data_IF_912320546826
#
_entry.id   IF_912320546826
#
_cell.length_a   1.000
_cell.length_b   1.000
_cell.length_c   1.000
_cell.angle_alpha   90.00
_cell.angle_beta   90.00
_cell.angle_gamma   90.00
#
_symmetry.space_group_name_H-M   'P 1'
#
loop_
_entity.id
_entity.type
_entity.pdbx_description
1 polymer ?
#
# COMPACT_ATOMS: atom_id res chain seq x y z
N UNK A 1 14.12 1.98 25.07
CA UNK A 1 14.37 2.30 23.81
C UNK A 1 14.13 0.74 22.60
N UNK A 2 12.94 0.32 22.14
CA UNK A 2 12.14 -0.59 21.17
C UNK A 2 13.13 -0.48 20.11
N UNK A 3 13.35 -1.23 19.26
CA UNK A 3 13.59 -1.38 17.81
C UNK A 3 12.35 -1.97 17.11
N UNK A 4 11.98 -1.17 16.43
CA UNK A 4 10.77 -1.76 15.15
C UNK A 4 11.60 -1.92 14.24
N UNK A 5 12.13 -3.33 13.34
CA UNK A 5 12.47 -3.59 12.62
C UNK A 5 11.21 -5.07 12.46
N UNK A 6 10.14 -4.14 11.70
CA UNK A 6 9.46 -4.78 11.24
C UNK A 6 9.58 -5.07 9.77
N UNK A 7 10.53 -5.98 9.52
CA UNK A 7 11.26 -6.77 8.24
C UNK A 7 10.13 -7.21 7.65
N UNK A 8 9.48 -6.76 6.17
CA UNK A 8 8.27 -6.84 5.95
C UNK A 8 8.73 -8.29 4.96
N UNK A 9 7.65 -9.45 5.09
CA UNK A 9 8.57 -10.65 4.22
C UNK A 9 8.29 -10.53 2.77
N UNK A 10 9.44 -10.57 1.79
CA UNK A 10 9.33 -10.54 0.89
C UNK A 10 9.58 -12.19 0.30
N UNK A 11 8.07 -12.23 -0.15
CA UNK A 11 7.88 -13.37 -0.59
C UNK A 11 7.56 -13.35 -1.67
N UNK A 12 8.99 -13.14 -2.81
CA UNK A 12 8.75 -13.28 -4.25
C UNK A 12 9.30 -14.10 -5.11
N UNK A 13 8.86 -15.16 -4.97
CA UNK A 13 9.68 -16.15 -5.82
C UNK A 13 9.17 -17.57 -5.97
N UNK A 14 7.84 -17.62 -6.12
CA UNK A 14 7.38 -19.04 -6.84
C UNK A 14 7.22 -19.17 -9.07
N UNK A 15 8.36 -18.87 -9.60
CA UNK A 15 8.62 -19.52 -10.75
C UNK A 15 7.90 -20.78 -10.70
N UNK A 16 6.99 -20.56 -12.11
CA UNK A 16 6.03 -21.69 -12.07
C UNK A 16 6.52 -21.49 -13.84
N UNK A 17 7.82 -23.26 -13.46
CA UNK A 17 7.88 -23.80 -14.36
C UNK A 17 7.08 -24.11 -15.37
N UNK A 18 6.95 -23.83 -16.41
CA UNK A 18 6.04 -24.43 -17.67
C UNK A 18 6.87 -25.16 -19.22
N UNK A 19 7.14 -26.34 -18.42
CA UNK A 19 8.02 -27.64 -19.34
C UNK A 19 6.80 -27.40 -20.56
N UNK A 20 7.28 -27.66 -21.71
CA UNK A 20 6.36 -27.39 -22.92
C UNK A 20 6.65 -29.20 -23.07
N UNK A 21 6.14 -29.91 -23.12
CA UNK A 21 6.29 -31.43 -23.57
C UNK A 21 5.17 -31.96 -23.55
N UNK A 22 4.52 -32.47 -24.14
CA UNK A 22 4.34 -33.63 -25.07
C UNK A 22 3.15 -33.70 -25.88
N UNK A 23 3.70 -33.21 -27.18
CA UNK A 23 3.09 -33.37 -28.54
C UNK A 23 3.30 -34.77 -28.46
N UNK A 24 2.56 -35.84 -28.86
CA UNK A 24 2.01 -36.53 -29.92
C UNK A 24 1.19 -38.37 -29.84
N UNK A 25 0.03 -38.06 -30.30
CA UNK A 25 -0.51 -39.52 -31.11
C UNK A 25 -1.20 -40.73 -29.59
N UNK A 26 -2.06 -40.96 -29.79
CA UNK A 26 -2.69 -42.08 -29.95
C UNK A 26 -4.41 -42.30 -30.35
N UNK A 27 -4.06 -42.75 -31.68
CA UNK A 27 -5.61 -43.35 -32.29
C UNK A 27 -6.16 -44.61 -31.61
N UNK A 28 -6.92 -45.01 -31.14
CA UNK A 28 -7.46 -46.21 -31.04
C UNK A 28 -9.30 -46.55 -31.72
N UNK A 29 -8.46 -47.80 -32.28
CA UNK A 29 -10.26 -48.25 -33.33
C UNK A 29 -10.27 -49.85 -32.72
N UNK A 30 -12.11 -49.32 -32.31
CA UNK A 30 -13.03 -50.25 -32.04
C UNK A 30 -13.05 -50.87 -30.79
N UNK A 31 -14.50 -51.41 -30.49
CA UNK A 31 -15.25 -51.46 -29.77
C UNK A 31 -15.07 -53.37 -29.06
N UNK A 32 -15.48 -53.59 -28.13
CA UNK A 32 -15.90 -54.40 -27.50
C UNK A 32 -16.62 -54.08 -25.83
N UNK A 33 -18.00 -54.50 -26.09
CA UNK A 33 -18.81 -54.63 -24.61
C UNK A 33 -17.82 -55.57 -23.95
N UNK A 34 -17.94 -54.92 -22.46
CA UNK A 34 -17.72 -55.53 -21.26
C UNK A 34 -17.93 -54.83 -19.98
N UNK A 35 -19.69 -55.04 -19.57
CA UNK A 35 -20.65 -54.82 -18.64
C UNK A 35 -19.91 -55.41 -17.21
N UNK A 36 -19.72 -53.96 -16.29
CA UNK A 36 -19.34 -54.95 -15.01
C UNK A 36 -19.30 -53.30 -14.35
N UNK A 37 -20.19 -53.07 -13.32
CA UNK A 37 -20.00 -52.39 -12.05
C UNK A 37 -18.89 -51.21 -12.09
N UNK A 38 -19.37 -49.63 -12.86
CA UNK A 38 -18.79 -48.01 -12.29
C UNK A 38 -19.69 -48.14 -10.86
N UNK A 39 -18.52 -48.36 -9.84
CA UNK A 39 -19.20 -47.21 -8.19
C UNK A 39 -19.03 -45.82 -8.89
N UNK A 40 -20.12 -45.31 -9.59
CA UNK A 40 -19.89 -44.00 -10.09
C UNK A 40 -19.45 -42.96 -8.97
N UNK A 41 -18.13 -42.61 -8.40
CA UNK A 41 -17.53 -41.88 -7.48
C UNK A 41 -18.07 -40.67 -8.10
N UNK A 42 -19.20 -40.16 -7.34
CA UNK A 42 -19.64 -39.02 -7.59
C UNK A 42 -18.10 -38.09 -6.72
N UNK A 43 -17.27 -37.20 -7.43
CA UNK A 43 -16.66 -36.38 -7.41
C UNK A 43 -17.19 -35.15 -7.01
N UNK A 44 -17.10 -34.90 -5.46
CA UNK A 44 -17.95 -33.71 -5.31
C UNK A 44 -16.61 -32.11 -5.13
N UNK A 45 -17.23 -32.29 -6.31
CA UNK A 45 -16.46 -30.85 -7.12
C UNK A 45 -16.79 -29.76 -6.64
N UNK A 46 -18.78 -29.53 -6.24
CA UNK A 46 -19.02 -28.69 -5.57
C UNK A 46 -18.43 -28.15 -4.68
N UNK A 47 -18.16 -28.91 -3.65
CA UNK A 47 -17.67 -28.09 -2.44
C UNK A 47 -16.39 -26.92 -2.56
N UNK A 48 -15.56 -27.61 -3.27
CA UNK A 48 -14.30 -27.44 -3.48
C UNK A 48 -14.48 -26.11 -3.96
N UNK A 49 -15.14 -26.14 -5.34
CA UNK A 49 -15.46 -24.97 -6.00
C UNK A 49 -16.08 -23.50 -4.94
N UNK A 50 -16.96 -24.12 -4.35
CA UNK A 50 -17.47 -23.35 -3.59
C UNK A 50 -16.57 -22.35 -2.00
N UNK A 51 -15.63 -23.62 -1.20
CA UNK A 51 -13.88 -22.78 -0.65
C UNK A 51 -13.25 -22.27 -1.15
N UNK A 52 -13.04 -22.82 -2.58
CA UNK A 52 -12.30 -21.90 -3.28
C UNK A 52 -12.78 -20.20 -3.62
N UNK A 53 -14.19 -20.24 -4.27
CA UNK A 53 -14.72 -18.90 -3.93
C UNK A 53 -14.88 -18.34 -2.85
N UNK A 54 -14.66 -18.75 -1.74
CA UNK A 54 -15.11 -17.87 -0.84
C UNK A 54 -13.54 -17.49 -0.02
N UNK A 55 -12.75 -18.21 -0.86
CA UNK A 55 -10.63 -17.96 -0.33
C UNK A 55 -10.72 -16.91 -1.48
N UNK A 56 -11.29 -16.78 -3.13
CA UNK A 56 -11.01 -15.89 -3.70
C UNK A 56 -11.87 -14.73 -3.03
N UNK A 57 -13.12 -14.49 -2.58
CA UNK A 57 -13.74 -13.66 -1.93
C UNK A 57 -12.78 -13.09 -0.90
N UNK A 58 -12.44 -13.18 -0.34
CA UNK A 58 -11.65 -12.90 1.52
C UNK A 58 -10.62 -12.25 0.39
N UNK A 59 -9.82 -13.08 -0.39
CA UNK A 59 -8.40 -12.51 -1.13
C UNK A 59 -8.65 -10.78 -1.36
N UNK A 60 -9.94 -11.19 -2.29
CA UNK A 60 -10.12 -9.63 -3.19
C UNK A 60 -10.87 -8.51 -1.75
N UNK A 61 -11.45 -9.09 -0.75
CA UNK A 61 -11.55 -8.49 0.38
C UNK A 61 -10.54 -7.42 0.76
N UNK A 62 -9.77 -8.31 1.15
CA UNK A 62 -8.39 -7.54 1.83
C UNK A 62 -7.70 -7.16 1.13
N UNK A 63 -7.59 -6.91 -0.58
CA UNK A 63 -7.14 -6.52 -1.25
C UNK A 63 -7.45 -5.14 -1.75
N UNK A 64 -8.95 -5.21 -1.59
CA UNK A 64 -10.11 -3.72 -2.03
C UNK A 64 -9.60 -2.89 -0.61
N UNK A 65 -8.96 -3.64 0.53
CA UNK A 65 -8.96 -3.16 2.19
C UNK A 65 -7.70 -2.11 1.65
N UNK A 66 -6.67 -2.95 1.29
CA UNK A 66 -5.34 -2.21 1.43
C UNK A 66 -5.33 -1.03 0.47
N UNK A 67 -5.68 -1.56 -0.89
CA UNK A 67 -6.34 -0.22 -1.64
C UNK A 67 -6.92 0.85 -1.20
N UNK A 68 -8.04 0.54 -0.44
CA UNK A 68 -8.47 1.92 0.18
C UNK A 68 -7.17 2.28 1.29
N UNK A 69 -6.62 2.11 2.30
CA UNK A 69 -5.68 2.31 2.57
C UNK A 69 -5.38 3.06 1.94
N UNK A 70 -4.24 3.06 0.55
CA UNK A 70 -3.91 3.49 0.20
C UNK A 70 -4.30 4.81 -0.80
N UNK A 71 -5.76 4.61 -1.18
CA UNK A 71 -6.27 6.02 -1.81
C UNK A 71 -6.71 6.42 -0.82
N UNK A 72 -7.07 6.49 0.72
CA UNK A 72 -6.96 7.44 1.76
C UNK A 72 -5.66 8.00 2.43
N UNK A 73 -4.53 7.50 2.38
CA UNK A 73 -3.55 8.15 2.47
C UNK A 73 -3.44 9.42 2.53
N UNK A 74 -3.16 9.95 0.98
CA UNK A 74 -3.69 11.54 1.14
C UNK A 74 -4.02 12.65 1.66
N UNK A 75 -5.40 11.88 1.75
CA UNK A 75 -6.33 12.52 2.70
C UNK A 75 -5.94 12.64 4.33
N UNK A 76 -5.44 11.53 4.51
CA UNK A 76 -5.59 11.42 5.66
C UNK A 76 -3.94 12.05 6.40
N UNK A 77 -3.33 12.51 5.24
CA UNK A 77 -1.61 12.84 5.39
C UNK A 77 -2.68 14.51 5.30
N UNK A 78 -2.73 15.17 4.40
CA UNK A 78 -3.83 16.55 4.47
C UNK A 78 -4.12 16.80 5.74
N UNK A 79 -5.09 15.87 6.10
CA UNK A 79 -5.63 16.04 7.63
C UNK A 79 -4.80 16.32 8.71
N UNK A 80 -4.20 15.21 8.91
CA UNK A 80 -2.76 15.52 9.67
C UNK A 80 -1.30 17.05 9.85
N UNK A 81 -1.70 17.22 9.03
CA UNK A 81 -0.90 18.46 8.16
C UNK A 81 -1.71 19.45 9.00
N UNK A 82 -2.40 19.56 8.42
CA UNK A 82 -3.89 20.36 8.87
C UNK A 82 -4.06 20.75 10.49
N UNK A 83 -4.21 19.69 11.16
CA UNK A 83 -4.13 19.23 12.65
C UNK A 83 -2.92 20.24 13.16
N UNK A 84 -1.32 19.96 12.96
CA UNK A 84 -0.38 20.42 12.94
C UNK A 84 -0.88 21.74 12.67
N UNK A 85 -1.07 22.12 12.09
CA UNK A 85 -0.93 23.89 11.78
C UNK A 85 -2.24 24.63 12.58
N UNK A 86 -3.08 23.64 13.08
CA UNK A 86 -4.00 24.38 14.08
C UNK A 86 -3.48 24.16 15.37
N UNK A 87 -2.90 23.55 15.48
CA UNK A 87 -2.03 23.21 17.15
C UNK A 87 -1.35 24.18 17.03
N UNK A 88 -0.61 24.80 16.24
CA UNK A 88 0.92 25.26 16.04
C UNK A 88 0.35 26.92 16.43
N UNK A 89 -0.99 27.88 15.79
CA UNK A 89 -1.85 28.67 15.66
C UNK A 89 -2.40 28.58 17.11
N UNK A 90 -2.63 27.58 17.80
CA UNK A 90 -3.25 27.61 19.10
C UNK A 90 -2.66 27.76 19.98
N UNK A 91 -1.49 27.38 20.31
CA UNK A 91 0.21 27.86 21.11
C UNK A 91 0.48 29.00 20.78
N UNK A 92 1.06 29.71 19.64
CA UNK A 92 1.42 30.66 19.61
C UNK A 92 0.32 32.07 19.81
N UNK A 93 -1.36 31.50 19.75
CA UNK A 93 -2.03 32.48 20.08
C UNK A 93 -2.09 32.60 21.96
N UNK A 94 -1.80 31.45 22.66
CA UNK A 94 -1.64 31.04 24.07
C UNK A 94 -0.75 31.11 25.01
N UNK A 95 0.90 32.00 23.88
CA UNK A 95 1.91 32.25 24.39
C UNK A 95 1.29 34.27 24.74
N UNK A 96 1.82 34.46 25.75
CA UNK A 96 1.34 36.34 26.05
C UNK A 96 2.10 37.00 26.07
N UNK A 97 4.04 36.53 25.90
CA UNK A 97 4.80 37.21 25.39
C UNK A 97 5.24 37.30 24.37
N UNK A 98 4.33 37.12 23.15
CA UNK A 98 4.34 37.24 21.84
C UNK A 98 4.19 37.89 21.36
N UNK A 99 3.99 38.83 20.35
CA UNK A 99 3.72 40.76 19.86
C UNK A 99 2.78 39.92 19.07
N UNK A 100 1.87 40.35 18.53
CA UNK A 100 1.21 40.07 17.61
C UNK A 100 2.01 39.68 15.74
N UNK A 101 2.89 40.50 15.86
CA UNK A 101 3.59 41.02 15.02
C UNK A 101 4.60 39.39 15.02
N UNK A 102 5.17 39.06 15.93
CA UNK A 102 5.73 37.71 16.17
C UNK A 102 4.80 36.37 15.79
N UNK A 103 3.92 36.53 16.33
CA UNK A 103 2.54 35.49 16.20
C UNK A 103 2.93 35.32 14.41
N UNK A 104 2.25 36.63 13.86
CA UNK A 104 2.29 36.32 12.46
C UNK A 104 3.37 35.81 11.64
N UNK A 105 4.73 36.17 11.87
CA UNK A 105 5.67 35.94 11.51
C UNK A 105 6.06 34.63 11.32
N UNK A 106 5.58 33.89 12.71
CA UNK A 106 5.97 32.35 12.63
C UNK A 106 4.75 31.86 12.15
N UNK A 107 3.53 31.99 12.47
CA UNK A 107 2.68 31.57 11.16
C UNK A 107 2.54 31.51 9.81
N UNK A 108 3.55 32.75 9.94
CA UNK A 108 4.16 32.45 8.04
C UNK A 108 4.80 31.45 7.76
N UNK A 109 6.40 31.18 8.59
CA UNK A 109 7.46 30.80 8.69
C UNK A 109 6.76 29.26 8.17
N UNK A 110 6.33 28.74 9.61
CA UNK A 110 5.34 27.57 9.28
C UNK A 110 4.66 26.90 8.22
N UNK A 111 3.86 27.99 7.57
CA UNK A 111 2.86 27.73 6.98
C UNK A 111 3.90 27.27 5.21
N UNK A 112 4.93 28.01 4.79
CA UNK A 112 6.13 28.35 4.21
C UNK A 112 6.73 27.26 3.95
N UNK A 113 7.24 26.23 5.64
CA UNK A 113 8.31 25.30 5.54
C UNK A 113 7.17 23.88 5.24
N UNK A 114 6.44 23.76 5.65
CA UNK A 114 4.72 22.83 5.39
C UNK A 114 5.11 22.93 4.17
N UNK A 115 4.45 24.21 3.16
CA UNK A 115 4.32 24.12 1.98
C UNK A 115 5.43 23.51 0.86
N UNK A 116 7.10 24.04 1.63
CA UNK A 116 7.81 23.36 1.00
C UNK A 116 8.22 21.59 1.05
N UNK A 117 8.26 21.44 2.06
CA UNK A 117 8.24 20.11 3.01
C UNK A 117 7.16 19.22 1.82
N UNK A 118 5.87 19.59 1.87
CA UNK A 118 5.49 18.78 0.86
C UNK A 118 5.41 19.06 -0.66
N UNK A 119 6.00 20.07 -0.70
CA UNK A 119 6.61 20.38 -2.08
C UNK A 119 7.68 19.75 -3.05
N UNK A 120 8.55 18.65 -1.75
CA UNK A 120 9.64 17.65 -2.08
C UNK A 120 9.48 16.49 -2.57
N UNK A 121 7.82 15.88 -2.24
CA UNK A 121 7.21 14.84 -2.84
C UNK A 121 7.09 15.35 -4.33
N UNK A 122 6.81 16.46 -4.59
CA UNK A 122 6.82 16.39 -6.26
C UNK A 122 8.08 16.70 -6.97
N UNK A 123 9.15 16.80 -6.35
CA UNK A 123 10.74 16.65 -7.17
C UNK A 123 11.35 14.88 -7.14
N UNK A 124 11.92 15.40 -9.12
CA UNK A 124 12.35 13.95 -9.31
C UNK A 124 13.34 13.72 -8.14
N UNK A 125 14.02 11.93 -7.74
CA UNK A 125 14.45 11.69 -6.67
C UNK A 125 16.05 12.31 -6.89
N UNK A 126 15.99 12.32 -8.38
CA UNK A 126 17.91 12.95 -8.12
C UNK A 126 17.94 14.25 -7.56
N UNK A 127 16.58 15.14 -8.33
CA UNK A 127 16.88 16.66 -7.49
C UNK A 127 16.64 16.37 -6.15
N UNK A 128 15.38 15.74 -5.26
CA UNK A 128 15.13 15.92 -4.41
C UNK A 128 16.20 16.09 -2.99
N UNK A 129 17.11 15.18 -3.49
CA UNK A 129 18.46 15.40 -1.95
C UNK A 129 18.99 16.87 -1.87
N UNK A 130 18.90 17.59 -3.27
CA UNK A 130 19.79 18.91 -3.01
C UNK A 130 18.80 19.49 -2.36
N UNK A 131 17.18 19.59 -3.14
CA UNK A 131 16.09 20.30 -2.42
C UNK A 131 16.21 20.26 -1.11
N UNK A 132 16.10 18.99 0.05
CA UNK A 132 16.11 18.59 1.28
C UNK A 132 17.11 19.18 2.16
N UNK A 133 18.43 19.03 1.40
CA UNK A 133 19.68 19.70 2.21
C UNK A 133 19.29 21.68 2.02
N UNK A 134 18.47 21.77 1.08
CA UNK A 134 18.59 23.82 1.20
C UNK A 134 17.25 24.11 2.06
N UNK A 135 16.53 22.95 2.30
CA UNK A 135 15.00 23.05 3.08
C UNK A 135 16.11 23.09 4.87
N UNK A 136 16.90 22.17 4.79
CA UNK A 136 16.98 21.86 6.12
C UNK A 136 18.39 23.01 6.46
N UNK A 137 19.07 23.45 5.69
CA UNK A 137 20.08 24.42 6.14
C UNK A 137 19.80 25.40 6.34
N UNK A 138 18.12 26.28 5.74
CA UNK A 138 17.39 27.35 5.98
C UNK A 138 16.64 27.32 7.45
N UNK A 139 16.54 25.84 7.81
CA UNK A 139 15.75 25.44 9.29
C UNK A 139 16.58 26.00 10.41
N UNK A 140 18.14 25.87 10.16
CA UNK A 140 19.01 25.36 10.97
C UNK A 140 19.61 27.34 11.05
N UNK A 141 19.12 28.24 10.71
CA UNK A 141 19.29 29.51 10.50
C UNK A 141 18.63 30.55 11.33
#
# INVERSE_FOLDING_TARGET
MGDGNEDFPLVYSQEIDLSQDDVRASRPSRASEGRTGSSGSKRKRGSQQDFNVEVIHLALDQTNEQLRQIAEWPARNLANDNHVRMEFFRILREMPELTSLDRTLLQRHLLSRMDDLRGSVLIPEDEREGFCRVLLRDIER
#
